data_IF_911973239328
#
_entry.id   IF_911973239328
#
_cell.length_a   1.000
_cell.length_b   1.000
_cell.length_c   1.000
_cell.angle_alpha   90.00
_cell.angle_beta   90.00
_cell.angle_gamma   90.00
#
_symmetry.space_group_name_H-M   'P 1'
#
loop_
_entity.id
_entity.type
_entity.pdbx_description
1 polymer ?
#
# COMPACT_ATOMS: atom_id res chain seq x y z
N UNK A 1 -16.44 -9.90 -13.16
CA UNK A 1 -16.11 -9.89 -11.59
C UNK A 1 -15.54 -8.20 -11.06
N UNK A 2 -15.26 -8.13 -9.87
CA UNK A 2 -15.46 -6.64 -9.16
C UNK A 2 -14.43 -7.12 -8.53
N UNK A 3 -12.89 -6.38 -8.68
CA UNK A 3 -11.66 -6.38 -8.21
C UNK A 3 -11.29 -4.96 -7.13
N UNK A 4 -11.35 -5.30 -5.93
CA UNK A 4 -10.66 -3.89 -5.30
C UNK A 4 -9.28 -4.12 -4.82
N UNK A 5 -8.80 -2.78 -5.19
CA UNK A 5 -6.92 -2.97 -5.33
C UNK A 5 -6.45 -2.18 -4.34
N UNK A 6 -5.71 -2.18 -3.50
CA UNK A 6 -5.13 -1.38 -2.26
C UNK A 6 -3.92 -1.69 -2.13
N UNK A 7 -2.87 -0.85 -1.16
CA UNK A 7 -1.78 -1.54 -0.94
C UNK A 7 -0.96 0.23 -0.35
N UNK A 8 0.09 -0.26 -0.04
CA UNK A 8 1.02 1.28 0.60
C UNK A 8 -0.25 1.11 2.14
N UNK A 9 -0.13 -0.18 3.06
CA UNK A 9 -1.09 -0.16 4.42
C UNK A 9 -0.76 0.06 5.33
N UNK A 10 0.76 0.08 4.71
CA UNK A 10 2.05 0.72 6.34
C UNK A 10 2.05 0.33 7.37
N UNK A 11 1.51 -1.14 8.16
CA UNK A 11 0.78 -1.40 9.71
C UNK A 11 -0.17 -0.68 10.37
N UNK A 12 -1.06 0.11 9.14
CA UNK A 12 -2.52 1.21 9.88
C UNK A 12 -3.64 -0.50 9.58
N UNK A 13 -3.57 -1.16 10.64
CA UNK A 13 -5.12 -1.79 10.81
C UNK A 13 -6.22 -1.42 11.08
N UNK A 14 -6.27 -0.25 11.17
CA UNK A 14 -7.83 0.18 11.91
C UNK A 14 -7.74 0.96 9.88
N UNK A 15 -7.38 1.31 9.07
CA UNK A 15 -7.57 1.68 7.76
C UNK A 15 -7.86 0.31 6.81
N UNK A 16 -7.33 -0.42 7.06
CA UNK A 16 -7.45 -1.77 6.81
C UNK A 16 -8.83 -2.50 7.05
N UNK A 17 -9.16 -2.72 8.27
CA UNK A 17 -10.66 -3.35 8.70
C UNK A 17 -11.44 -2.55 7.89
N UNK A 18 -11.60 -0.74 8.36
CA UNK A 18 -12.05 -0.30 7.66
C UNK A 18 -12.83 -0.29 5.73
N UNK A 19 -11.68 -0.55 5.00
CA UNK A 19 -11.72 -1.05 3.79
C UNK A 19 -12.44 -2.48 3.47
N UNK A 20 -11.95 -3.15 3.95
CA UNK A 20 -12.57 -4.99 4.62
C UNK A 20 -14.46 -4.43 4.90
N UNK A 21 -14.62 -3.46 5.95
CA UNK A 21 -15.86 -3.34 6.43
C UNK A 21 -16.98 -2.42 5.23
N UNK A 22 -16.36 -1.66 4.38
CA UNK A 22 -16.65 -0.69 3.31
C UNK A 22 -17.33 -1.74 1.99
N UNK A 23 -16.30 -2.39 1.30
CA UNK A 23 -16.27 -3.02 0.08
C UNK A 23 -16.14 -5.00 0.00
N UNK A 24 -16.52 -5.45 1.22
CA UNK A 24 -16.58 -6.99 1.29
C UNK A 24 -17.55 -7.47 0.71
N UNK A 25 -19.06 -6.88 0.67
CA UNK A 25 -20.13 -7.09 0.51
C UNK A 25 -19.73 -7.32 -1.44
N UNK A 26 -19.29 -6.26 -1.62
CA UNK A 26 -19.44 -6.00 -3.20
C UNK A 26 -17.91 -6.05 -3.75
N UNK A 27 -17.10 -7.11 -3.34
CA UNK A 27 -15.53 -7.09 -3.98
C UNK A 27 -15.87 -8.67 -4.15
N UNK A 28 -15.72 -9.36 -5.13
CA UNK A 28 -15.48 -10.71 -5.36
C UNK A 28 -13.99 -10.80 -5.44
N UNK A 29 -12.53 -10.31 -4.97
CA UNK A 29 -11.44 -10.48 -4.96
C UNK A 29 -10.75 -9.03 -4.72
N UNK A 30 -9.51 -9.29 -3.51
CA UNK A 30 -9.15 -8.18 -3.03
C UNK A 30 -7.46 -8.45 -3.49
N UNK A 31 -6.88 -7.01 -3.75
CA UNK A 31 -5.42 -7.33 -4.12
C UNK A 31 -5.16 -6.63 -3.34
N UNK A 32 -3.52 -6.71 -2.72
CA UNK A 32 -2.98 -6.02 -2.40
C UNK A 32 -1.40 -5.74 -3.46
N UNK A 33 -1.19 -4.86 -3.77
CA UNK A 33 -0.11 -4.18 -4.32
C UNK A 33 0.89 -3.74 -3.70
N UNK A 34 0.98 -4.23 -2.07
CA UNK A 34 2.34 -4.21 -1.09
C UNK A 34 2.71 -3.37 -0.56
N UNK A 35 3.81 -3.12 -0.06
CA UNK A 35 4.08 -2.40 1.29
C UNK A 35 2.73 -2.12 2.67
N UNK A 36 2.92 -3.64 2.81
CA UNK A 36 1.61 -3.89 3.87
C UNK A 36 2.10 -3.81 5.57
N UNK A 37 3.49 -4.24 5.25
CA UNK A 37 4.37 -3.94 6.65
C UNK A 37 4.95 -2.13 6.90
N UNK A 38 5.61 -2.05 7.75
CA UNK A 38 6.78 -1.15 8.55
C UNK A 38 5.53 0.03 8.38
N UNK A 39 6.09 0.82 9.24
CA UNK A 39 5.87 2.27 9.74
C UNK A 39 4.55 2.45 10.27
N UNK A 40 3.43 2.01 10.40
CA UNK A 40 2.23 1.48 11.60
C UNK A 40 2.67 0.62 12.06
N UNK A 41 1.99 0.78 13.38
CA UNK A 41 2.09 0.02 14.59
C UNK A 41 1.39 -0.99 14.76
N UNK A 42 0.84 -1.50 13.85
CA UNK A 42 0.41 -3.10 13.51
C UNK A 42 0.57 -4.04 12.22
N UNK A 43 2.12 -3.75 11.60
CA UNK A 43 2.25 -4.40 10.47
C UNK A 43 2.17 -6.49 10.87
N UNK A 44 2.32 -6.95 12.28
CA UNK A 44 2.02 -8.08 12.74
C UNK A 44 0.52 -8.21 12.27
N UNK A 45 -0.34 -7.80 12.61
CA UNK A 45 -1.95 -7.28 12.92
C UNK A 45 -2.61 -7.54 11.49
N UNK A 46 -1.83 -6.56 10.39
CA UNK A 46 -2.03 -6.65 9.62
C UNK A 46 -2.11 -7.87 8.46
N UNK A 47 -0.64 -8.44 8.24
CA UNK A 47 -0.43 -9.92 7.64
C UNK A 47 -1.81 -10.96 8.23
N UNK A 48 -1.63 -11.21 10.02
CA UNK A 48 -2.57 -11.85 10.48
C UNK A 48 -3.71 -11.91 9.64
N UNK A 49 -4.48 -10.22 10.06
CA UNK A 49 -5.80 -10.20 9.39
C UNK A 49 -6.15 -10.44 7.47
N UNK A 50 -5.18 -10.07 7.07
CA UNK A 50 -5.13 -10.42 5.25
C UNK A 50 -4.99 -12.09 5.21
N UNK A 51 -4.21 -13.10 5.83
CA UNK A 51 -3.79 -13.80 6.24
C UNK A 51 -5.24 -15.11 6.34
N UNK A 52 -6.13 -14.32 7.03
CA UNK A 52 -7.70 -14.63 7.52
C UNK A 52 -8.92 -14.37 6.42
N UNK A 53 -8.16 -13.70 5.26
CA UNK A 53 -9.18 -13.36 3.88
C UNK A 53 -9.35 -14.41 2.97
N UNK A 54 -9.95 -15.32 2.86
CA UNK A 54 -10.19 -16.23 1.35
C UNK A 54 -9.98 -15.66 -0.10
N UNK A 55 -10.66 -14.32 0.10
CA UNK A 55 -10.33 -14.16 -1.54
C UNK A 55 -9.51 -12.87 -1.41
N UNK A 56 -8.13 -13.46 -1.10
CA UNK A 56 -7.20 -12.19 -1.16
C UNK A 56 -5.55 -12.87 -1.89
N UNK A 57 -5.31 -11.86 -3.25
CA UNK A 57 -3.84 -11.81 -3.49
C UNK A 57 -3.14 -10.76 -2.94
N UNK A 58 -2.25 -11.08 -2.66
CA UNK A 58 -0.78 -10.06 -1.47
C UNK A 58 0.70 -10.28 -2.50
N UNK A 59 0.87 -9.52 -3.26
CA UNK A 59 1.78 -8.63 -3.75
C UNK A 59 3.15 -8.23 -2.56
N UNK A 60 4.64 -8.58 -3.18
CA UNK A 60 5.07 -7.60 -2.66
C UNK A 60 5.90 -5.93 -2.78
N UNK A 61 5.65 -5.09 -2.31
CA UNK A 61 6.04 -4.04 -2.13
C UNK A 61 7.86 -3.83 -1.69
N UNK A 62 8.35 -2.63 -2.03
CA UNK A 62 9.58 -2.56 -1.72
C UNK A 62 9.90 -2.68 -0.17
N UNK A 63 8.91 -2.51 1.18
CA UNK A 63 8.95 -3.36 2.73
C UNK A 63 8.81 -4.01 2.71
N UNK A 64 8.22 -5.12 1.85
CA UNK A 64 8.19 -6.89 2.57
C UNK A 64 9.16 -7.08 2.15
N UNK A 65 10.22 -6.80 0.64
CA UNK A 65 11.60 -6.76 0.52
C UNK A 65 12.43 -6.61 1.48
N UNK A 66 12.29 -5.76 2.29
CA UNK A 66 13.51 -5.04 3.44
C UNK A 66 13.26 -5.88 4.46
N UNK A 67 12.21 -6.34 4.88
CA UNK A 67 11.84 -7.58 6.03
C UNK A 67 12.09 -8.71 5.64
N UNK A 68 12.11 -9.27 4.28
CA UNK A 68 12.55 -10.59 3.78
C UNK A 68 14.25 -10.51 4.18
N UNK A 69 14.64 -9.29 3.78
CA UNK A 69 16.03 -9.06 3.66
C UNK A 69 16.96 -8.84 5.02
N UNK A 70 15.61 -8.46 5.81
CA UNK A 70 16.39 -7.74 6.96
C UNK A 70 17.15 -6.69 6.97
N UNK A 71 17.13 -5.62 5.89
CA UNK A 71 17.98 -4.80 5.85
C UNK A 71 17.51 -3.52 5.13
N UNK A 72 17.43 -2.01 5.42
CA UNK A 72 17.02 -1.55 5.02
C UNK A 72 18.14 -0.28 3.60
N UNK A 73 18.17 -0.53 2.65
CA UNK A 73 18.99 0.12 1.66
C UNK A 73 18.77 1.99 1.25
N UNK A 74 18.29 2.34 1.83
CA UNK A 74 17.59 3.35 1.51
C UNK A 74 18.48 4.78 2.56
N UNK A 75 18.46 6.08 2.26
CA UNK A 75 19.14 6.49 3.02
C UNK A 75 18.03 7.83 3.64
N UNK A 76 16.95 7.63 3.44
CA UNK A 76 16.00 8.55 4.03
C UNK A 76 15.92 8.02 5.65
N UNK A 77 16.49 9.06 6.58
CA UNK A 77 16.31 8.79 8.09
C UNK A 77 15.25 8.48 8.53
N UNK A 78 13.81 9.00 8.33
CA UNK A 78 13.01 8.61 8.62
C UNK A 78 11.85 6.90 8.70
N UNK A 79 13.06 7.33 7.21
CA UNK A 79 11.96 5.42 7.10
C UNK A 79 13.38 4.41 7.39
N UNK A 80 14.57 4.92 7.43
CA UNK A 80 15.11 3.97 8.29
C UNK A 80 14.99 3.93 9.97
N UNK A 81 14.52 4.98 10.95
CA UNK A 81 14.07 5.25 11.72
C UNK A 81 12.40 4.15 12.32
N UNK A 82 11.65 4.41 11.19
CA UNK A 82 10.71 3.27 10.89
C UNK A 82 11.03 2.09 10.95
N UNK A 83 11.77 1.58 9.87
CA UNK A 83 12.51 0.30 9.72
C UNK A 83 13.32 -0.36 11.06
N UNK A 84 13.92 0.44 11.66
CA UNK A 84 14.87 -0.35 12.60
C UNK A 84 13.94 -0.45 13.72
N UNK A 85 12.69 0.41 13.93
CA UNK A 85 11.57 0.23 15.18
C UNK A 85 11.18 -1.16 14.46
N UNK A 86 10.12 -1.12 13.50
CA UNK A 86 9.19 -2.40 13.06
C UNK A 86 9.87 -3.55 13.07
N UNK A 87 11.08 -3.43 12.29
CA UNK A 87 11.43 -4.41 11.99
C UNK A 87 11.64 -5.80 13.52
N UNK A 88 12.21 -4.96 14.11
CA UNK A 88 12.70 -5.68 15.81
C UNK A 88 11.45 -6.72 16.43
N UNK A 89 10.43 -5.81 15.94
CA UNK A 89 8.93 -6.46 16.38
C UNK A 89 8.12 -7.23 15.31
N UNK A 90 8.57 -7.80 14.13
CA UNK A 90 8.16 -8.35 13.23
C UNK A 90 8.61 -10.07 13.50
N UNK A 91 7.30 -10.68 13.38
CA UNK A 91 6.94 -12.06 13.42
C UNK A 91 7.90 -13.15 12.65
N UNK A 92 8.89 -13.74 13.15
CA UNK A 92 9.67 -14.45 12.09
C UNK A 92 8.57 -15.11 11.31
N UNK A 93 7.39 -15.78 11.92
CA UNK A 93 6.13 -16.97 11.17
C UNK A 93 5.45 -16.03 10.01
N UNK A 94 5.39 -14.54 10.68
CA UNK A 94 4.87 -13.52 9.23
C UNK A 94 6.28 -13.07 7.94
N UNK A 95 7.39 -13.22 8.45
CA UNK A 95 7.90 -13.26 7.46
C UNK A 95 8.12 -14.33 6.71
N UNK A 96 8.16 -15.32 7.11
CA UNK A 96 7.96 -16.61 5.89
C UNK A 96 6.84 -16.57 5.09
N UNK A 97 5.55 -15.62 5.78
CA UNK A 97 4.55 -15.74 5.34
C UNK A 97 4.57 -14.66 3.77
N UNK A 98 5.11 -13.21 3.92
CA UNK A 98 5.29 -12.66 3.08
C UNK A 98 6.89 -12.76 1.66
N UNK A 99 7.59 -13.76 2.45
CA UNK A 99 7.71 -14.36 1.47
C UNK A 99 7.41 -15.50 -0.16
N UNK A 100 6.29 -15.68 0.31
CA UNK A 100 5.49 -16.21 -0.38
C UNK A 100 4.50 -15.08 -1.17
N UNK A 101 4.44 -13.99 -1.28
CA UNK A 101 3.79 -13.05 -1.73
C UNK A 101 4.65 -12.97 -3.30
N UNK A 102 3.55 -12.84 -4.91
CA UNK A 102 4.18 -12.73 -5.66
C UNK A 102 4.58 -10.87 -6.30
N UNK A 103 5.42 -10.98 -7.06
CA UNK A 103 5.78 -9.49 -7.45
C UNK A 103 4.31 -8.84 -8.53
N UNK A 104 3.63 -9.50 -9.24
CA UNK A 104 2.43 -8.99 -9.77
C UNK A 104 1.51 -9.59 -9.51
N UNK A 105 0.26 -9.25 -10.49
CA UNK A 105 -0.67 -10.35 -10.49
C UNK A 105 -1.31 -9.73 -12.23
N UNK A 106 -1.95 -10.22 -13.12
CA UNK A 106 -2.62 -10.59 -14.40
C UNK A 106 -4.00 -10.65 -14.34
N UNK A 107 -4.51 -9.37 -14.51
CA UNK A 107 -5.93 -9.24 -15.65
C UNK A 107 -5.36 -9.82 -17.03
N UNK A 108 -7.07 -9.59 -17.56
CA UNK A 108 -7.22 -9.11 -19.32
C UNK A 108 -6.43 -8.07 -19.35
N UNK A 109 -7.20 -7.30 -18.64
CA UNK A 109 -6.62 -5.65 -19.15
C UNK A 109 -5.74 -5.16 -18.28
N UNK A 110 -4.96 -5.66 -17.56
CA UNK A 110 -4.43 -4.84 -16.20
C UNK A 110 -3.48 -5.70 -15.75
N UNK A 111 -2.32 -4.71 -15.72
CA UNK A 111 -1.09 -5.42 -14.58
C UNK A 111 -0.97 -4.73 -13.59
N UNK A 112 -1.22 -5.59 -12.56
CA UNK A 112 -0.83 -4.92 -11.01
C UNK A 112 0.28 -5.93 -10.32
N UNK A 113 0.95 -4.54 -10.32
CA UNK A 113 2.46 -4.44 -9.04
C UNK A 113 2.72 -3.73 -8.37
N UNK A 114 3.77 -3.19 -7.91
CA UNK A 114 4.46 -2.07 -6.80
C UNK A 114 4.25 -0.74 -7.54
N UNK A 115 5.10 -1.01 -8.05
CA UNK A 115 6.02 0.19 -9.27
C UNK A 115 6.45 -0.54 -10.48
N UNK A 116 6.52 0.83 -11.60
CA UNK A 116 7.43 0.44 -12.47
C UNK A 116 8.50 0.68 -12.28
N UNK A 117 9.58 0.16 -12.93
CA UNK A 117 11.05 0.65 -13.27
C UNK A 117 11.72 0.75 -12.18
N UNK A 118 10.87 -0.04 -10.68
CA UNK A 118 11.94 0.39 -9.84
C UNK A 118 11.55 1.96 -9.14
N UNK A 119 11.03 2.68 -9.99
CA UNK A 119 10.55 3.97 -9.46
C UNK A 119 9.22 4.58 -8.89
N UNK A 120 9.79 5.97 -7.95
CA UNK A 120 8.48 6.88 -7.93
C UNK A 120 7.81 7.28 -8.84
N UNK A 121 6.57 6.64 -9.24
CA UNK A 121 5.66 7.00 -10.57
C UNK A 121 4.85 8.17 -9.85
N UNK A 122 5.13 9.83 -10.08
CA UNK A 122 4.29 10.72 -9.69
C UNK A 122 2.92 10.81 -11.55
N UNK A 123 2.17 11.13 -11.20
CA UNK A 123 0.74 11.81 -12.17
C UNK A 123 1.72 12.80 -13.04
N UNK A 124 3.01 13.29 -12.96
CA UNK A 124 3.92 13.87 -13.97
C UNK A 124 5.31 13.35 -14.23
N UNK A 125 5.67 12.51 -13.66
CA UNK A 125 6.84 11.69 -13.78
C UNK A 125 7.01 11.91 -15.14
N UNK A 126 8.44 12.16 -16.13
CA UNK A 126 8.35 11.38 -17.39
C UNK A 126 8.91 10.21 -17.44
N UNK A 127 8.17 9.27 -18.09
CA UNK A 127 8.01 7.78 -18.57
C UNK A 127 8.59 7.89 -20.38
N UNK A 128 8.39 8.66 -20.87
CA UNK A 128 9.02 8.77 -22.58
C UNK A 128 10.02 7.75 -22.92
N UNK A 129 10.98 7.26 -21.99
CA UNK A 129 11.65 7.00 -22.37
C UNK A 129 11.57 4.72 -22.23
N UNK A 130 10.40 4.88 -21.48
CA UNK A 130 10.18 3.79 -20.65
C UNK A 130 8.81 2.69 -22.29
N UNK A 131 9.32 1.85 -22.50
CA UNK A 131 8.22 0.73 -22.59
C UNK A 131 6.97 0.60 -22.19
N UNK A 132 5.76 1.02 -22.17
CA UNK A 132 4.29 0.78 -21.71
C UNK A 132 3.57 0.09 -22.50
N UNK A 133 3.11 -1.52 -22.82
CA UNK A 133 2.74 -2.17 -24.00
C UNK A 133 1.27 -2.76 -22.97
N UNK A 134 0.60 -2.10 -22.06
CA UNK A 134 -0.35 -2.81 -21.29
C UNK A 134 -0.74 -1.37 -20.43
N UNK A 135 -2.33 -1.63 -19.64
CA UNK A 135 -2.52 -1.20 -18.77
C UNK A 135 -2.06 -1.20 -17.18
N UNK A 136 -1.55 -0.44 -16.36
CA UNK A 136 -1.41 -0.61 -15.10
C UNK A 136 -1.64 -0.06 -14.23
N UNK A 137 -1.74 -0.85 -12.64
CA UNK A 137 -2.43 -0.26 -11.40
C UNK A 137 -1.22 -0.29 -10.78
N UNK A 138 -0.40 0.68 -10.21
CA UNK A 138 0.72 0.48 -8.92
C UNK A 138 0.09 1.46 -7.47
N UNK A 139 1.36 1.86 -6.98
CA UNK A 139 1.12 2.23 -5.57
C UNK A 139 2.31 3.05 -5.72
N UNK A 140 3.37 2.97 -4.47
CA UNK A 140 4.71 3.40 -3.80
C UNK A 140 4.62 4.75 -4.20
N UNK A 141 4.14 5.80 -4.95
CA UNK A 141 4.42 7.20 -4.85
C UNK A 141 3.32 7.79 -3.18
N UNK A 142 2.28 6.84 -3.12
CA UNK A 142 1.04 7.14 -2.63
C UNK A 142 -0.18 8.18 -2.94
N UNK A 143 0.56 8.53 -4.18
CA UNK A 143 -0.48 9.75 -4.66
C UNK A 143 -1.67 9.08 -5.71
N UNK A 144 -2.82 9.36 -5.55
CA UNK A 144 -3.96 8.77 -6.02
C UNK A 144 -4.36 9.30 -7.23
N UNK A 145 -4.19 8.72 -8.87
CA UNK A 145 -4.16 9.34 -10.03
C UNK A 145 -4.77 8.26 -11.03
N UNK A 146 -5.19 8.23 -12.27
CA UNK A 146 -5.11 8.09 -13.09
C UNK A 146 -4.23 9.20 -14.79
N UNK A 147 -3.56 8.43 -15.51
CA UNK A 147 -3.01 9.16 -16.13
C UNK A 147 -2.93 8.21 -17.77
N UNK A 148 -3.75 8.97 -18.34
CA UNK A 148 -3.95 8.33 -19.94
C UNK A 148 -2.65 8.22 -21.21
N UNK A 149 -2.54 7.59 -21.26
CA UNK A 149 -1.10 7.59 -22.40
C UNK A 149 -1.56 7.44 -23.44
N UNK A 150 -2.68 7.98 -24.16
CA UNK A 150 -3.40 7.48 -25.77
C UNK A 150 -3.81 6.14 -25.83
N UNK A 151 -2.67 4.74 -26.15
CA UNK A 151 -3.06 3.63 -26.10
C UNK A 151 -3.12 2.81 -24.80
N UNK A 152 -2.53 3.33 -23.66
CA UNK A 152 -3.11 2.64 -22.20
C UNK A 152 -2.86 3.90 -21.01
N UNK A 153 -3.95 3.02 -20.40
CA UNK A 153 -3.62 4.00 -19.08
C UNK A 153 -2.39 3.48 -17.66
N UNK A 154 -1.86 4.28 -16.93
CA UNK A 154 -1.87 3.88 -15.61
C UNK A 154 -2.22 3.97 -14.48
N UNK A 155 -2.64 3.64 -13.77
CA UNK A 155 -3.26 3.98 -12.49
C UNK A 155 -2.95 3.95 -11.35
N UNK A 156 -2.57 4.70 -10.46
CA UNK A 156 -1.92 4.87 -9.17
C UNK A 156 -2.43 4.26 -7.94
N UNK A 157 -3.17 4.01 -7.12
CA UNK A 157 -4.31 3.93 -6.02
C UNK A 157 -4.12 4.79 -4.83
N UNK A 158 -2.87 4.95 -4.86
CA UNK A 158 -2.36 5.87 -3.86
C UNK A 158 -2.19 5.30 -2.40
N UNK A 159 -2.61 5.45 -1.51
CA UNK A 159 -1.91 4.84 -0.13
C UNK A 159 -3.15 4.56 0.64
N UNK A 160 -3.30 3.39 1.22
CA UNK A 160 -4.64 3.18 2.24
C UNK A 160 -4.70 3.47 3.44
N UNK A 161 -2.92 3.43 4.16
CA UNK A 161 -2.45 3.75 5.16
C UNK A 161 -1.50 4.97 5.56
N UNK A 162 -0.98 5.33 4.45
CA UNK A 162 -0.40 6.75 5.09
C UNK A 162 0.13 7.16 3.38
N UNK A 163 -1.17 8.24 3.30
CA UNK A 163 -1.24 9.00 2.35
C UNK A 163 -0.41 10.35 2.69
N UNK A 164 0.36 10.41 1.55
CA UNK A 164 1.73 11.39 1.91
C UNK A 164 1.16 12.85 1.91
N UNK A 165 0.36 13.37 1.48
CA UNK A 165 -0.55 14.81 1.00
C UNK A 165 -1.46 14.87 2.37
N UNK A 166 -2.34 14.02 2.90
CA UNK A 166 -3.42 14.41 3.57
C UNK A 166 -3.38 13.07 4.33
N UNK A 167 -2.77 13.24 5.67
CA UNK A 167 -2.11 11.05 6.36
C UNK A 167 -3.86 11.01 6.85
N UNK A 168 -4.97 11.36 7.21
CA UNK A 168 -6.08 10.61 7.29
C UNK A 168 -7.00 10.31 6.17
N UNK A 169 -6.27 10.69 4.68
CA UNK A 169 -7.16 10.22 3.82
C UNK A 169 -6.42 8.57 3.18
N UNK A 170 -7.44 8.01 2.86
CA UNK A 170 -6.99 6.33 2.46
C UNK A 170 -7.44 6.02 1.24
N UNK A 171 -6.31 6.15 0.28
CA UNK A 171 -6.87 5.70 -1.02
C UNK A 171 -6.94 4.29 -1.40
N UNK A 172 -7.73 3.88 -2.76
CA UNK A 172 -8.12 2.43 -3.29
C UNK A 172 -8.84 2.38 -4.69
N UNK A 173 -8.91 1.58 -4.96
CA UNK A 173 -9.55 1.51 -6.36
C UNK A 173 -10.03 0.15 -6.89
N UNK A 174 -11.29 0.52 -7.50
CA UNK A 174 -12.20 -0.84 -7.82
C UNK A 174 -11.65 -1.47 -9.45
N UNK A 175 -11.79 -2.13 -9.90
CA UNK A 175 -12.17 -2.67 -11.25
C UNK A 175 -13.12 -3.87 -11.16
N UNK A 176 -14.00 -2.85 -12.64
CA UNK A 176 -14.77 -4.08 -12.95
C UNK A 176 -14.69 -4.74 -14.33
N UNK A 177 -14.11 -6.05 -14.44
CA UNK A 177 -13.08 -6.81 -15.10
C UNK A 177 -14.17 -7.22 -16.85
N UNK A 178 -15.28 -6.90 -16.25
CA UNK A 178 -16.20 -7.25 -17.72
C UNK A 178 -16.31 -6.24 -18.53
N UNK A 179 -16.75 -4.80 -17.65
CA UNK A 179 -16.37 -3.02 -18.14
C UNK A 179 -15.24 -2.65 -18.52
N UNK A 180 -14.31 -3.18 -18.02
CA UNK A 180 -13.16 -2.77 -17.81
C UNK A 180 -13.20 -1.02 -17.11
N UNK A 181 -13.93 -0.77 -16.57
CA UNK A 181 -14.48 0.58 -15.80
C UNK A 181 -12.95 0.49 -14.37
N UNK A 182 -12.28 1.35 -14.21
CA UNK A 182 -11.46 1.54 -12.70
C UNK A 182 -12.33 2.80 -12.20
N UNK A 183 -12.65 2.83 -10.62
CA UNK A 183 -13.11 3.62 -9.67
C UNK A 183 -12.25 4.07 -9.02
N UNK A 184 -11.56 5.08 -9.08
CA UNK A 184 -10.32 5.46 -7.69
C UNK A 184 -11.62 6.34 -6.80
N UNK A 185 -11.35 5.47 -5.55
CA UNK A 185 -11.97 5.32 -4.17
C UNK A 185 -11.50 6.14 -2.89
N UNK A 186 -12.07 6.57 -1.78
CA UNK A 186 -11.29 7.11 -1.18
C UNK A 186 -12.41 6.91 0.60
N UNK A 187 -11.42 7.21 1.70
CA UNK A 187 -12.14 7.52 3.10
C UNK A 187 -11.46 8.52 4.08
N UNK A 188 -11.55 8.94 4.80
CA UNK A 188 -11.30 9.15 5.76
C UNK A 188 -10.90 8.45 7.39
N UNK A 189 -10.07 8.28 7.92
CA UNK A 189 -10.07 7.59 9.25
C UNK A 189 -9.57 8.73 10.50
N UNK A 190 -9.83 7.91 11.68
CA UNK A 190 -8.95 8.74 12.87
C UNK A 190 -7.24 8.06 12.74
N UNK A 191 -6.50 9.31 12.52
CA UNK A 191 -5.09 9.34 12.39
C UNK A 191 -4.40 9.29 14.06
N UNK A 192 -5.46 10.23 14.67
CA UNK A 192 -5.15 9.92 16.66
C UNK A 192 -5.08 8.73 17.08
N UNK A 193 -5.60 8.21 16.58
CA UNK A 193 -5.92 6.61 17.09
C UNK A 193 -4.67 5.70 16.73
N UNK A 194 -3.77 5.55 16.03
CA UNK A 194 -2.67 5.26 15.26
C UNK A 194 -1.49 5.99 15.60
N UNK A 195 -1.27 7.31 15.79
CA UNK A 195 -0.42 8.40 16.58
C UNK A 195 -0.49 7.99 18.15
N UNK A 196 -1.39 7.42 18.68
CA UNK A 196 -1.80 7.93 19.72
C UNK A 196 -1.05 6.16 20.30
N UNK A 197 -1.24 4.77 19.56
CA UNK A 197 -0.41 3.82 19.39
C UNK A 197 0.87 3.63 19.39
N UNK A 198 0.93 4.60 18.36
CA UNK A 198 2.78 4.43 18.29
C UNK A 198 3.21 5.14 19.29
N UNK A 199 2.71 6.58 19.95
CA UNK A 199 3.37 7.09 21.29
C UNK A 199 3.25 5.54 22.37
N UNK A 200 2.34 5.00 22.50
CA UNK A 200 2.11 3.85 23.28
C UNK A 200 2.78 2.63 23.39
N UNK A 201 3.15 2.39 22.14
CA UNK A 201 4.57 1.15 21.77
C UNK A 201 5.91 2.18 22.04
N UNK A 202 6.36 3.31 22.54
CA UNK A 202 7.34 4.23 22.60
C UNK A 202 8.35 4.15 21.13
N UNK A 203 7.26 4.07 20.09
CA UNK A 203 8.16 4.96 18.55
C UNK A 203 8.97 5.87 18.64
N UNK A 204 10.26 6.45 18.33
CA UNK A 204 10.92 7.41 18.21
C UNK A 204 10.52 8.06 17.49
N UNK A 205 10.63 9.43 18.92
CA UNK A 205 10.19 10.97 18.29
C UNK A 205 9.78 11.16 16.44
N UNK A 206 11.12 11.03 15.98
CA UNK A 206 11.15 11.26 14.55
C UNK A 206 9.98 10.15 13.95
N UNK A 207 9.89 9.15 14.16
CA UNK A 207 7.92 8.33 13.59
C UNK A 207 7.02 9.19 13.98
N UNK A 208 6.90 9.37 15.44
CA UNK A 208 5.57 10.21 15.51
C UNK A 208 5.60 11.92 15.24
N UNK A 209 6.73 12.11 14.50
CA UNK A 209 7.21 13.51 14.39
C UNK A 209 6.40 14.02 12.66
N UNK A 210 6.51 12.63 12.11
CA UNK A 210 6.91 12.55 10.45
C UNK A 210 4.98 12.59 10.65
N UNK A 211 3.94 12.00 11.57
CA UNK A 211 3.01 11.54 11.09
C UNK A 211 1.97 13.30 11.63
N UNK A 212 2.40 13.59 12.82
CA UNK A 212 1.97 14.83 13.74
C UNK A 212 2.38 16.35 12.30
N UNK A 213 3.56 16.22 11.64
CA UNK A 213 3.77 16.86 10.24
C UNK A 213 2.97 17.11 9.39
N UNK A 214 2.16 15.84 9.11
CA UNK A 214 1.31 15.90 7.96
C UNK A 214 0.02 16.98 7.81
N UNK A 215 -0.64 17.11 6.93
CA UNK A 215 -1.74 17.98 6.95
C UNK A 215 -2.91 16.51 7.38
N UNK A 216 -4.03 17.55 7.71
CA UNK A 216 -5.37 16.51 7.90
C UNK A 216 -6.07 17.26 7.08
N UNK A 217 -7.70 16.25 6.69
CA UNK A 217 -8.40 17.13 6.06
C UNK A 217 -9.93 17.02 6.78
#
# INVERSE_FOLDING_TARGET
MIITVFGDVHGNLITLEKLFKLEKSETDLFISHGDIVNYGPWSNDCIAFLNNQNNCKLLKGNHEKYFIDGFYDGTNVVARSFFDFCFDKFDNGNKKIIENYTDSFETENFTIQHTLFDKYIFADTDISENKINKNFIIGHSHQQYERDLGNFKIYNTGSLGQNRSFINVCNYLKIDTETNVVTLKSFTHNIDAVINQMKSQHYPTICTDYYLSKNRI
#
